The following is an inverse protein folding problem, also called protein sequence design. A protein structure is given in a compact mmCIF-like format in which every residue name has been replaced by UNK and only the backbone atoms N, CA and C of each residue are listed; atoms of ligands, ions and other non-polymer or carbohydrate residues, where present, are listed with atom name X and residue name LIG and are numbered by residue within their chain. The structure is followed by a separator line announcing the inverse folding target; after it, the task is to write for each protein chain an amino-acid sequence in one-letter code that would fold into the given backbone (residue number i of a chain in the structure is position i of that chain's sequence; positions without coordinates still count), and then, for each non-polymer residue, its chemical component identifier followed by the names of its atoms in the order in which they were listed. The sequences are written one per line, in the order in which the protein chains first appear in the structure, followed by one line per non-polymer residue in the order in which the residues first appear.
data_IF_007677152572
#
_entry.id   IF_007677152572
#
_cell.length_a   1.000
_cell.length_b   1.000
_cell.length_c   1.000
_cell.angle_alpha   90.00
_cell.angle_beta   90.00
_cell.angle_gamma   90.00
#
_symmetry.space_group_name_H-M   'P 1'
#
loop_
_entity.id
_entity.type
_entity.pdbx_description
1 polymer ?
#
# COMPACT_ATOMS: atom_id res chain seq x y z
N UNK A 1 17.85 -17.42 -13.19
CA UNK A 1 17.13 -16.24 -13.73
C UNK A 1 15.58 -15.98 -13.49
N UNK A 2 15.58 -14.96 -12.12
CA UNK A 2 14.14 -15.00 -12.02
C UNK A 2 13.25 -14.72 -13.42
N UNK A 3 12.22 -15.48 -13.65
CA UNK A 3 11.15 -15.23 -14.24
C UNK A 3 10.54 -13.70 -14.06
N UNK A 4 10.49 -12.41 -14.69
CA UNK A 4 9.84 -11.93 -14.49
C UNK A 4 8.43 -12.43 -14.92
N UNK A 5 7.54 -12.39 -13.84
CA UNK A 5 6.25 -12.59 -13.94
C UNK A 5 5.49 -11.12 -14.47
N UNK A 6 4.97 -11.03 -16.00
CA UNK A 6 4.63 -10.16 -16.73
C UNK A 6 3.29 -9.91 -15.80
N UNK A 7 3.12 -9.04 -14.66
CA UNK A 7 1.88 -8.54 -14.61
C UNK A 7 1.16 -8.15 -15.75
N UNK A 8 0.25 -9.41 -16.67
CA UNK A 8 -0.51 -8.66 -17.31
C UNK A 8 -1.69 -7.52 -16.67
N UNK A 9 -0.96 -6.18 -17.70
CA UNK A 9 -1.55 -4.99 -17.27
C UNK A 9 -3.37 -5.41 -17.50
N UNK A 10 -4.16 -5.43 -16.48
CA UNK A 10 -5.40 -5.23 -16.46
C UNK A 10 -6.30 -4.55 -17.73
N UNK A 11 -6.59 -5.18 -18.84
CA UNK A 11 -7.16 -4.76 -20.17
C UNK A 11 -8.28 -3.92 -19.83
N UNK A 12 -8.28 -3.01 -18.69
CA UNK A 12 -9.67 -2.34 -18.69
C UNK A 12 -9.66 -1.56 -20.04
N UNK A 13 -10.56 -1.54 -20.64
CA UNK A 13 -10.97 -0.42 -21.46
C UNK A 13 -11.40 0.45 -20.88
N UNK A 14 -10.76 1.01 -19.82
CA UNK A 14 -11.46 2.29 -19.28
C UNK A 14 -11.71 3.49 -20.60
N UNK A 15 -12.86 4.05 -20.71
CA UNK A 15 -12.96 4.89 -21.65
C UNK A 15 -11.97 5.78 -21.08
N UNK A 16 -11.32 6.63 -22.14
CA UNK A 16 -10.40 7.98 -21.74
C UNK A 16 -10.90 9.26 -21.46
N UNK A 17 -11.77 8.86 -20.47
CA UNK A 17 -12.57 10.49 -20.28
C UNK A 17 -13.19 10.17 -18.70
N UNK A 18 -13.70 10.94 -18.04
CA UNK A 18 -14.82 10.66 -16.50
C UNK A 18 -15.83 10.46 -17.52
N UNK A 19 -16.22 9.09 -16.63
CA UNK A 19 -17.56 8.68 -17.20
C UNK A 19 -18.29 9.66 -16.13
N UNK A 20 -19.38 10.51 -17.01
CA UNK A 20 -20.62 11.31 -16.33
C UNK A 20 -21.19 10.46 -15.11
N UNK A 21 -21.24 10.80 -13.98
CA UNK A 21 -22.20 10.24 -13.10
C UNK A 21 -23.76 10.76 -12.94
N UNK A 22 -24.73 10.16 -13.54
CA UNK A 22 -26.08 10.45 -13.71
C UNK A 22 -26.52 11.06 -12.25
N UNK A 23 -26.60 12.27 -12.11
CA UNK A 23 -27.40 12.78 -10.80
C UNK A 23 -28.30 12.26 -10.29
N UNK A 24 -29.17 11.46 -11.07
CA UNK A 24 -31.02 10.57 -10.54
C UNK A 24 -30.47 9.11 -9.38
N UNK A 25 -29.22 8.48 -10.07
CA UNK A 25 -28.57 7.42 -8.97
C UNK A 25 -27.30 7.84 -8.50
N UNK A 26 -27.12 8.84 -8.17
CA UNK A 26 -26.01 9.08 -7.83
C UNK A 26 -25.98 8.93 -5.77
N UNK A 27 -26.72 8.76 -5.51
CA UNK A 27 -27.27 8.17 -4.44
C UNK A 27 -26.98 6.59 -4.24
N UNK A 28 -27.30 5.68 -5.28
CA UNK A 28 -27.67 4.46 -5.72
C UNK A 28 -26.26 3.74 -5.40
N UNK A 29 -25.41 3.45 -4.23
CA UNK A 29 -24.29 2.26 -3.64
C UNK A 29 -25.03 0.83 -4.07
N UNK A 30 -23.83 0.35 -4.66
CA UNK A 30 -23.63 -1.36 -5.38
C UNK A 30 -23.97 -1.72 -4.18
N UNK A 31 -24.72 -2.72 -3.66
CA UNK A 31 -25.25 -3.87 -3.09
C UNK A 31 -24.11 -4.74 -2.82
N UNK A 32 -23.16 -5.49 -3.83
CA UNK A 32 -22.35 -6.18 -4.18
C UNK A 32 -20.81 -5.27 -3.52
N UNK A 33 -20.26 -5.68 -3.16
CA UNK A 33 -19.03 -5.46 -2.26
C UNK A 33 -17.90 -6.03 -2.04
N UNK A 34 -17.60 -6.22 -4.15
CA UNK A 34 -16.55 -6.64 -4.30
C UNK A 34 -15.41 -6.24 -4.24
N UNK A 35 -15.16 -4.91 -3.73
CA UNK A 35 -13.68 -4.04 -3.30
C UNK A 35 -12.45 -4.22 -3.91
N UNK A 36 -13.13 -4.24 -5.01
CA UNK A 36 -12.07 -4.53 -6.47
C UNK A 36 -12.32 -2.56 -6.96
N UNK A 37 -13.15 -2.05 -6.95
CA UNK A 37 -13.52 -0.96 -7.97
C UNK A 37 -12.55 0.04 -7.72
N UNK A 38 -12.26 0.70 -8.61
CA UNK A 38 -11.21 2.28 -9.01
C UNK A 38 -12.35 3.03 -8.12
N UNK A 39 -13.66 3.17 -8.29
CA UNK A 39 -14.77 3.95 -7.77
C UNK A 39 -14.71 3.57 -6.12
N UNK A 40 -14.78 2.97 -5.68
CA UNK A 40 -14.42 2.43 -4.15
C UNK A 40 -12.86 2.60 -3.44
N UNK A 41 -11.95 2.39 -4.32
CA UNK A 41 -10.70 2.79 -3.86
C UNK A 41 -10.68 4.38 -3.49
N UNK A 42 -10.81 5.04 -4.52
CA UNK A 42 -10.90 6.99 -4.70
C UNK A 42 -12.09 7.43 -3.54
N UNK A 43 -13.38 6.45 -3.30
CA UNK A 43 -14.06 6.93 -2.10
C UNK A 43 -12.83 6.94 -1.07
N UNK A 44 -12.55 5.53 -0.57
CA UNK A 44 -11.67 5.30 0.91
C UNK A 44 -10.82 5.98 0.77
N UNK A 45 -9.67 6.58 -0.32
CA UNK A 45 -8.99 7.90 -0.45
C UNK A 45 -9.74 9.33 0.01
N UNK A 46 -10.29 9.49 -0.20
CA UNK A 46 -11.60 10.62 -0.13
C UNK A 46 -11.77 10.83 1.58
N UNK A 47 -12.15 9.49 2.21
CA UNK A 47 -12.67 9.25 3.49
C UNK A 47 -11.59 9.27 4.36
N UNK A 48 -10.33 8.63 3.65
CA UNK A 48 -8.94 8.58 4.32
C UNK A 48 -8.81 10.19 4.92
N UNK A 49 -8.87 11.03 3.64
CA UNK A 49 -8.68 12.62 4.02
C UNK A 49 -9.41 12.91 4.56
N UNK A 50 -10.93 12.94 4.41
CA UNK A 50 -11.65 13.88 5.27
C UNK A 50 -11.05 13.19 6.75
N UNK A 51 -10.98 12.39 6.98
CA UNK A 51 -10.48 11.73 8.62
C UNK A 51 -9.61 12.32 9.03
N UNK A 52 -8.25 12.31 8.33
CA UNK A 52 -7.39 12.75 8.51
C UNK A 52 -6.90 14.07 7.91
N UNK A 53 -7.66 14.51 9.62
CA UNK A 53 -7.46 16.23 10.01
C UNK A 53 -6.23 16.70 10.86
N UNK A 54 -5.08 16.15 10.28
CA UNK A 54 -3.44 16.12 10.65
C UNK A 54 -3.00 17.51 10.35
N UNK A 55 -2.86 18.24 10.60
CA UNK A 55 -1.74 19.67 10.46
C UNK A 55 -0.74 19.30 10.45
N UNK A 56 0.19 19.35 9.74
CA UNK A 56 1.78 19.22 9.37
C UNK A 56 2.32 18.97 10.43
N UNK A 57 1.93 19.65 11.59
CA UNK A 57 3.07 19.54 12.83
C UNK A 57 2.84 18.59 13.82
N UNK A 58 1.14 18.33 13.66
CA UNK A 58 0.58 17.67 14.87
C UNK A 58 0.92 16.17 15.03
N UNK A 59 1.57 15.51 13.78
CA UNK A 59 2.03 14.33 14.06
C UNK A 59 2.93 14.34 14.94
N UNK A 60 4.03 14.68 14.90
CA UNK A 60 5.06 14.59 15.39
C UNK A 60 4.99 15.39 17.32
N UNK A 61 3.89 16.12 17.20
CA UNK A 61 3.40 16.65 18.96
C UNK A 61 2.38 15.51 19.68
N UNK A 62 1.89 14.36 18.70
CA UNK A 62 1.28 13.55 19.16
C UNK A 62 1.58 12.11 19.75
N UNK A 63 3.51 11.97 18.93
CA UNK A 63 3.93 10.79 19.42
C UNK A 63 4.57 11.27 20.36
N UNK A 64 5.25 10.23 20.94
CA UNK A 64 6.04 10.13 22.20
C UNK A 64 7.46 10.27 21.33
N UNK A 65 8.36 10.71 22.03
CA UNK A 65 10.05 10.46 21.48
C UNK A 65 10.25 8.81 21.47
N UNK A 66 9.71 8.75 23.12
CA UNK A 66 9.93 7.24 23.29
C UNK A 66 9.59 6.27 22.01
N UNK A 67 8.02 6.27 21.45
CA UNK A 67 7.61 5.64 20.82
C UNK A 67 8.42 5.87 19.67
N UNK A 68 8.60 7.21 19.00
CA UNK A 68 9.56 7.46 17.77
C UNK A 68 10.99 6.49 17.70
N UNK A 69 11.90 6.51 18.74
CA UNK A 69 13.18 5.73 18.68
C UNK A 69 12.67 3.97 18.62
N UNK A 70 11.53 3.72 19.53
CA UNK A 70 11.07 1.99 19.24
C UNK A 70 11.13 1.75 18.25
N UNK A 71 10.09 2.62 17.26
CA UNK A 71 9.92 2.29 16.31
C UNK A 71 10.91 2.40 14.98
N UNK A 72 11.61 3.65 15.17
CA UNK A 72 12.87 3.46 13.91
C UNK A 72 14.16 2.39 14.47
N UNK A 73 14.35 1.91 15.16
CA UNK A 73 15.15 1.33 16.03
C UNK A 73 14.90 -0.69 15.92
N UNK A 74 13.15 -0.63 15.72
CA UNK A 74 12.66 -1.88 15.81
C UNK A 74 12.73 -2.10 14.11
N UNK A 75 12.40 -1.28 13.06
CA UNK A 75 12.33 -0.80 11.74
C UNK A 75 13.94 -1.26 11.38
N UNK A 76 14.78 -0.60 12.05
CA UNK A 76 16.51 -0.82 11.63
C UNK A 76 17.02 -2.22 11.88
N UNK A 77 16.00 -2.95 12.76
CA UNK A 77 17.33 -3.91 13.36
C UNK A 77 16.25 -4.97 12.74
N UNK A 78 14.64 -5.03 11.80
CA UNK A 78 13.82 -5.84 11.10
C UNK A 78 14.74 -5.98 10.06
N UNK A 79 15.09 -4.79 9.58
CA UNK A 79 15.31 -4.50 7.75
C UNK A 79 16.84 -5.26 7.70
N UNK A 80 17.71 -5.45 9.14
CA UNK A 80 18.88 -5.69 8.89
C UNK A 80 18.85 -7.07 9.52
N UNK A 81 17.87 -7.59 9.97
CA UNK A 81 17.75 -9.27 10.53
C UNK A 81 16.97 -9.79 8.84
N UNK A 82 16.53 -9.16 8.04
CA UNK A 82 15.96 -9.60 6.95
C UNK A 82 17.26 -9.73 5.51
N UNK A 83 17.88 -8.37 5.86
CA UNK A 83 19.18 -8.43 4.81
C UNK A 83 20.34 -9.90 5.55
N UNK A 84 20.18 -9.93 6.45
CA UNK A 84 21.65 -11.15 7.42
C UNK A 84 21.11 -12.57 6.57
N UNK A 85 19.66 -12.49 6.78
CA UNK A 85 18.88 -13.75 6.66
C UNK A 85 18.81 -14.40 4.91
N UNK A 86 19.05 -12.86 4.15
CA UNK A 86 18.81 -13.17 2.73
C UNK A 86 20.21 -13.63 2.69
N UNK A 87 21.50 -12.75 3.29
CA UNK A 87 22.60 -12.80 2.59
C UNK A 87 23.33 -14.87 3.20
N UNK A 88 22.84 -15.19 4.47
CA UNK A 88 23.20 -16.45 4.80
C UNK A 88 22.63 -17.31 4.24
N UNK A 89 21.23 -16.74 3.50
CA UNK A 89 20.33 -18.07 2.26
C UNK A 89 21.29 -18.09 1.47
N UNK A 90 21.70 -16.83 0.71
CA UNK A 90 22.56 -16.43 -0.32
C UNK A 90 23.79 -17.38 -0.49
N UNK A 91 24.69 -17.28 0.71
CA UNK A 91 25.80 -18.19 0.69
C UNK A 91 25.76 -19.28 0.64
N UNK A 92 24.64 -19.71 1.73
CA UNK A 92 24.27 -21.23 1.86
C UNK A 92 24.31 -21.82 0.09
N UNK A 93 23.34 -21.51 -0.36
CA UNK A 93 22.95 -21.45 -1.48
C UNK A 93 24.05 -21.62 -2.51
N UNK A 94 25.02 -20.52 -2.44
CA UNK A 94 26.45 -20.71 -3.13
C UNK A 94 27.55 -21.53 -3.13
N UNK A 95 27.55 -22.41 -1.65
CA UNK A 95 27.91 -23.09 -1.01
C UNK A 95 27.74 -24.50 -0.91
N UNK A 96 26.26 -24.74 -1.65
CA UNK A 96 26.04 -25.71 -1.70
C UNK A 96 25.62 -26.19 -3.18
N UNK A 97 26.61 -25.51 -4.20
CA UNK A 97 26.64 -25.87 -5.77
C UNK A 97 25.44 -26.77 -6.58
N UNK A 98 24.58 -25.88 -6.53
CA UNK A 98 23.45 -26.23 -7.60
C UNK A 98 23.85 -25.09 -8.70
#
# INVERSE_FOLDING_TARGET
ESVKRHVSEPRSRQPRGKIPKNAKYDHVKTKLDTGCSMTKYMERLEEIRKNYRYRKDEIFKRIKLTTLAQLVSTNATFMFKMLKQTLETNFIFKCKGV
#
